data_IF_763394888895
#
_entry.id   IF_763394888895
#
_cell.length_a   1.000
_cell.length_b   1.000
_cell.length_c   1.000
_cell.angle_alpha   90.00
_cell.angle_beta   90.00
_cell.angle_gamma   90.00
#
_symmetry.space_group_name_H-M   'P 1'
#
loop_
_entity.id
_entity.type
_entity.pdbx_description
1 polymer ?
#
# COMPACT_ATOMS: atom_id res chain seq x y z
N UNK A 1 52.79 5.41 -31.30
CA UNK A 1 53.29 6.12 -30.01
C UNK A 1 54.27 5.76 -29.00
N UNK A 2 55.06 7.20 -28.67
CA UNK A 2 56.54 6.75 -28.01
C UNK A 2 56.04 6.50 -27.43
N UNK A 3 57.06 5.88 -26.03
CA UNK A 3 56.48 5.33 -24.84
C UNK A 3 56.72 7.15 -23.70
N UNK A 4 57.32 7.32 -24.41
CA UNK A 4 57.23 9.42 -23.83
C UNK A 4 55.51 9.68 -23.93
N UNK A 5 54.77 9.70 -24.89
CA UNK A 5 53.75 10.08 -25.60
C UNK A 5 52.40 9.27 -24.41
N UNK A 6 53.12 8.15 -23.90
CA UNK A 6 51.72 7.05 -23.44
C UNK A 6 52.14 7.75 -21.62
N UNK A 7 53.28 7.99 -21.25
CA UNK A 7 53.82 8.01 -19.82
C UNK A 7 52.96 9.74 -19.71
N UNK A 8 52.94 11.11 -20.77
CA UNK A 8 52.20 12.17 -20.90
C UNK A 8 51.05 12.19 -20.87
N UNK A 9 50.41 10.57 -21.72
CA UNK A 9 48.97 10.60 -21.34
C UNK A 9 48.72 10.18 -20.01
N UNK A 10 48.98 9.14 -19.42
CA UNK A 10 48.75 8.40 -17.81
C UNK A 10 48.86 9.77 -17.08
N UNK A 11 50.08 10.66 -17.32
CA UNK A 11 50.22 11.70 -16.16
C UNK A 11 48.86 12.73 -16.42
N UNK A 12 48.30 12.72 -17.42
CA UNK A 12 47.51 14.24 -18.01
C UNK A 12 46.37 13.37 -17.68
N UNK A 13 46.25 12.49 -17.55
CA UNK A 13 44.93 11.28 -17.09
C UNK A 13 44.47 11.37 -15.37
N UNK A 14 45.77 11.38 -14.74
CA UNK A 14 45.68 11.64 -13.28
C UNK A 14 45.98 12.79 -12.56
N UNK A 15 45.98 13.84 -13.10
CA UNK A 15 46.11 15.37 -12.76
C UNK A 15 44.27 15.61 -13.56
N UNK A 16 44.08 14.89 -14.25
CA UNK A 16 42.51 15.16 -14.50
C UNK A 16 42.03 14.90 -13.32
N UNK A 17 41.66 13.69 -13.04
CA UNK A 17 41.35 12.47 -12.16
C UNK A 17 41.49 13.54 -10.41
N UNK A 18 42.51 13.92 -10.06
CA UNK A 18 43.02 15.11 -9.39
C UNK A 18 41.91 16.10 -9.34
N UNK A 19 42.09 16.75 -10.18
CA UNK A 19 41.56 18.38 -10.44
C UNK A 19 39.75 18.09 -10.23
N UNK A 20 39.14 16.71 -10.92
CA UNK A 20 37.80 16.67 -10.40
C UNK A 20 37.57 16.53 -8.88
N UNK A 21 38.45 15.66 -8.20
CA UNK A 21 38.13 15.30 -7.35
C UNK A 21 38.22 16.71 -6.11
N UNK A 22 39.66 17.16 -6.15
CA UNK A 22 38.89 18.67 -5.49
C UNK A 22 38.09 19.93 -6.06
N UNK A 23 37.37 19.56 -7.42
CA UNK A 23 36.35 20.55 -7.64
C UNK A 23 34.76 19.72 -7.02
N UNK A 24 35.33 18.67 -6.52
CA UNK A 24 33.61 17.98 -6.10
C UNK A 24 34.01 18.88 -3.93
N UNK A 25 35.61 18.20 -3.80
CA UNK A 25 35.73 19.12 -2.56
C UNK A 25 35.13 19.88 -2.31
N UNK A 26 35.71 21.28 -3.10
CA UNK A 26 35.46 22.80 -3.01
C UNK A 26 33.90 22.61 -2.99
N UNK A 27 33.95 22.26 -4.28
CA UNK A 27 32.31 22.56 -4.15
C UNK A 27 31.44 21.79 -2.77
N UNK A 28 31.78 20.80 -2.31
CA UNK A 28 30.84 20.73 -0.73
C UNK A 28 31.49 21.63 0.23
N UNK A 29 32.76 21.88 0.12
CA UNK A 29 33.23 22.73 1.49
C UNK A 29 32.29 24.22 1.32
N UNK A 30 32.44 24.94 -0.07
CA UNK A 30 31.39 25.82 -0.28
C UNK A 30 30.07 25.65 0.41
N UNK A 31 28.84 25.05 -0.25
CA UNK A 31 27.56 24.41 0.30
C UNK A 31 27.78 24.26 1.64
N UNK A 32 28.87 23.60 2.45
CA UNK A 32 28.56 23.39 3.85
C UNK A 32 28.62 24.76 4.45
N UNK A 33 29.43 25.93 4.07
CA UNK A 33 30.15 26.84 4.35
C UNK A 33 28.90 27.62 4.10
N UNK A 34 28.33 28.08 2.99
CA UNK A 34 27.47 29.37 2.17
C UNK A 34 25.89 28.93 1.91
N UNK A 35 25.81 27.90 1.85
CA UNK A 35 24.71 26.87 1.32
C UNK A 35 23.29 27.43 2.84
N UNK A 36 22.46 28.11 2.19
CA UNK A 36 21.11 28.22 2.77
C UNK A 36 20.22 26.83 3.39
N UNK A 37 20.64 27.05 4.75
CA UNK A 37 19.64 25.37 5.39
C UNK A 37 18.47 25.58 4.98
N UNK A 38 17.81 25.19 3.50
CA UNK A 38 16.52 24.98 2.75
C UNK A 38 16.63 23.51 2.94
N UNK A 39 15.80 23.43 3.79
CA UNK A 39 14.85 21.63 3.29
C UNK A 39 14.03 21.85 2.03
N UNK A 40 13.67 22.05 1.41
CA UNK A 40 13.44 22.23 0.34
C UNK A 40 14.08 21.14 -0.83
N UNK A 41 13.80 19.99 -0.84
CA UNK A 41 14.50 19.19 -1.79
C UNK A 41 13.85 19.68 -2.94
N UNK A 42 14.00 20.24 -4.01
CA UNK A 42 13.37 19.99 -5.88
C UNK A 42 13.39 18.69 -5.83
N UNK A 43 12.12 18.04 -6.14
CA UNK A 43 11.68 17.14 -7.04
C UNK A 43 11.91 17.16 -8.44
N UNK A 44 13.24 16.27 -8.49
CA UNK A 44 13.79 16.18 -9.93
C UNK A 44 12.55 15.21 -10.85
N UNK A 45 11.56 15.67 -11.57
CA UNK A 45 10.99 14.60 -11.90
C UNK A 45 11.51 13.40 -12.75
N UNK A 46 11.50 12.27 -12.71
CA UNK A 46 12.38 11.31 -13.35
C UNK A 46 11.15 10.60 -14.03
N UNK A 47 10.93 10.51 -15.37
CA UNK A 47 9.86 9.89 -15.56
C UNK A 47 10.44 8.18 -15.93
N UNK A 48 8.72 7.86 -15.36
CA UNK A 48 8.69 6.46 -14.89
C UNK A 48 8.51 6.22 -13.45
N UNK A 49 8.95 7.53 -12.40
CA UNK A 49 8.87 7.24 -10.64
C UNK A 49 7.24 7.29 -9.94
N UNK A 50 6.29 6.12 -10.24
CA UNK A 50 5.13 6.45 -9.87
C UNK A 50 5.70 6.35 -7.90
N UNK A 51 4.91 7.91 -7.35
CA UNK A 51 4.54 7.99 -6.19
C UNK A 51 2.80 7.57 -6.01
N UNK A 52 4.03 6.49 -5.01
CA UNK A 52 3.09 6.05 -3.86
C UNK A 52 1.83 6.62 -3.83
N UNK A 53 2.41 7.57 -2.80
CA UNK A 53 1.13 8.77 -2.49
C UNK A 53 1.19 9.64 -2.72
N UNK A 54 0.42 10.17 -3.28
CA UNK A 54 -0.60 11.70 -2.95
C UNK A 54 -0.17 12.64 -3.11
N UNK A 55 -0.36 13.18 -4.79
CA UNK A 55 -0.05 14.57 -5.26
C UNK A 55 -0.77 15.66 -4.31
N UNK A 56 -1.91 15.34 -4.13
CA UNK A 56 -2.78 16.39 -3.07
C UNK A 56 -2.11 16.80 -1.88
N UNK A 57 -1.08 15.86 -1.55
CA UNK A 57 -0.99 16.77 -0.21
C UNK A 57 0.66 17.39 -0.50
N UNK A 58 1.12 17.16 -1.49
CA UNK A 58 2.00 17.81 -1.98
C UNK A 58 1.94 19.35 -2.18
N UNK A 59 0.73 19.53 -3.02
CA UNK A 59 0.13 21.15 -3.59
C UNK A 59 -1.15 22.19 -2.15
N UNK A 60 -0.63 21.67 -1.24
CA UNK A 60 -1.55 21.37 0.27
C UNK A 60 -0.54 23.21 0.40
N UNK A 61 -1.08 24.03 0.22
CA UNK A 61 -0.68 25.52 0.96
C UNK A 61 -0.41 25.22 2.31
N UNK A 62 0.97 25.42 2.93
CA UNK A 62 1.11 24.97 3.96
C UNK A 62 0.89 26.01 4.75
N UNK A 63 0.83 27.19 4.28
CA UNK A 63 0.52 28.85 4.98
C UNK A 63 -1.33 28.95 5.21
N UNK A 64 -1.80 28.16 4.94
CA UNK A 64 -3.31 28.08 5.18
C UNK A 64 -2.89 27.76 6.86
N UNK A 65 -3.63 28.23 7.84
CA UNK A 65 -4.20 28.29 9.12
C UNK A 65 -5.44 27.04 9.39
N UNK A 66 -4.61 25.86 10.06
CA UNK A 66 -6.06 24.96 10.32
C UNK A 66 -6.74 25.50 10.94
N UNK A 67 -7.84 25.58 10.90
CA UNK A 67 -9.56 25.92 12.06
C UNK A 67 -9.10 25.73 13.26
N UNK A 68 -9.42 26.98 14.19
CA UNK A 68 -9.38 26.15 15.28
C UNK A 68 -10.25 25.62 15.84
N UNK A 69 -9.64 24.50 16.80
CA UNK A 69 -10.32 23.48 17.47
C UNK A 69 -11.65 23.92 18.35
N UNK A 70 -12.84 24.44 17.71
CA UNK A 70 -13.61 24.63 18.25
C UNK A 70 -14.22 23.53 19.31
N UNK A 71 -14.11 23.73 21.02
CA UNK A 71 -14.61 22.65 21.43
C UNK A 71 -16.09 22.34 21.48
N UNK A 72 -16.50 21.33 20.62
CA UNK A 72 -17.61 21.10 20.46
C UNK A 72 -18.70 20.60 21.61
N UNK A 73 -19.29 22.13 22.47
CA UNK A 73 -20.19 21.40 23.49
C UNK A 73 -20.73 20.04 23.23
N UNK A 74 -21.16 19.20 24.34
CA UNK A 74 -21.51 17.94 24.01
C UNK A 74 -23.01 17.70 23.70
N UNK A 75 -23.42 17.12 22.66
CA UNK A 75 -24.25 17.50 22.17
C UNK A 75 -25.42 16.13 22.61
N UNK A 76 -26.18 16.38 22.66
CA UNK A 76 -27.29 15.54 23.36
C UNK A 76 -27.40 14.81 22.17
N UNK A 77 -27.45 13.72 21.82
CA UNK A 77 -27.85 12.50 20.98
C UNK A 77 -29.33 12.67 21.01
N UNK A 78 -29.74 13.42 19.33
CA UNK A 78 -31.45 13.47 19.30
C UNK A 78 -32.11 11.52 18.66
N UNK A 79 -33.03 11.62 20.07
CA UNK A 79 -33.60 10.29 19.68
C UNK A 79 -33.91 9.62 18.10
N UNK A 80 -33.43 8.52 17.74
CA UNK A 80 -33.69 8.15 16.48
C UNK A 80 -34.89 8.04 16.56
N UNK A 81 -36.11 8.95 15.56
CA UNK A 81 -37.60 8.66 15.60
C UNK A 81 -37.85 7.12 14.56
N UNK A 82 -38.69 6.57 14.77
CA UNK A 82 -39.23 5.32 13.85
C UNK A 82 -39.39 6.21 12.43
N UNK A 83 -39.11 5.41 11.34
CA UNK A 83 -39.27 5.72 9.47
C UNK A 83 -38.16 6.38 9.49
N UNK A 84 -36.87 6.57 10.02
CA UNK A 84 -35.53 7.89 9.43
C UNK A 84 -35.37 6.83 8.20
N UNK A 85 -34.78 5.48 8.39
CA UNK A 85 -34.76 4.81 7.18
C UNK A 85 -35.12 5.11 5.90
N UNK A 86 -36.95 5.09 5.89
CA UNK A 86 -37.76 5.03 5.00
C UNK A 86 -37.76 5.97 4.08
N UNK A 87 -37.33 7.00 4.44
CA UNK A 87 -37.30 8.69 4.54
C UNK A 87 -35.41 8.61 3.58
N UNK A 88 -34.97 7.77 3.99
CA UNK A 88 -33.59 7.92 3.83
C UNK A 88 -33.28 7.19 2.22
N UNK A 89 -34.36 6.38 1.71
CA UNK A 89 -34.26 5.42 0.77
C UNK A 89 -35.83 5.73 -0.58
N UNK A 90 -36.62 6.42 0.24
CA UNK A 90 -37.45 6.70 -0.69
C UNK A 90 -38.08 6.86 -2.06
N UNK A 91 -36.24 7.81 -2.53
CA UNK A 91 -36.77 8.45 -3.73
C UNK A 91 -35.91 7.54 -4.73
N UNK A 92 -35.08 6.37 -4.14
CA UNK A 92 -34.43 5.27 -4.57
C UNK A 92 -35.20 4.55 -5.46
N UNK A 93 -34.89 3.80 -6.50
CA UNK A 93 -35.51 2.50 -7.06
C UNK A 93 -35.18 1.25 -6.23
N UNK A 94 -36.39 0.29 -5.94
CA UNK A 94 -36.75 -0.54 -5.15
C UNK A 94 -36.50 -1.78 -6.14
N UNK A 95 -36.45 -2.86 -5.54
CA UNK A 95 -36.63 -4.21 -5.87
C UNK A 95 -36.68 -5.09 -4.74
N UNK A 96 -37.64 -6.51 -5.04
CA UNK A 96 -37.68 -7.26 -4.00
C UNK A 96 -36.82 -8.61 -4.56
N UNK A 97 -36.76 -9.03 -3.39
CA UNK A 97 -36.04 -10.48 -3.27
C UNK A 97 -36.37 -11.16 -2.54
N UNK A 98 -37.06 -12.48 -3.14
CA UNK A 98 -37.59 -13.64 -2.18
C UNK A 98 -36.53 -15.24 -2.17
N UNK A 99 -36.46 -14.97 -1.42
CA UNK A 99 -35.43 -16.53 -0.60
C UNK A 99 -36.50 -17.43 -0.31
N UNK A 100 -36.73 -18.49 -1.11
CA UNK A 100 -37.08 -19.78 -1.04
C UNK A 100 -36.31 -20.89 -0.57
N UNK A 101 -37.00 -22.24 0.02
CA UNK A 101 -36.71 -23.32 0.24
C UNK A 101 -36.78 -24.18 -1.11
N UNK A 102 -35.47 -24.95 -1.17
CA UNK A 102 -35.35 -25.83 -2.35
C UNK A 102 -36.89 -26.62 -1.93
N UNK A 103 -36.89 -27.51 -3.13
CA UNK A 103 -37.62 -28.46 -2.85
C UNK A 103 -37.48 -30.00 -2.08
N UNK A 104 -36.04 -29.79 -2.12
CA UNK A 104 -35.42 -31.14 -1.70
C UNK A 104 -35.71 -30.74 -0.09
N UNK A 105 -35.56 -29.30 0.80
CA UNK A 105 -35.56 -28.84 1.88
C UNK A 105 -37.42 -28.57 2.18
N UNK A 106 -38.00 -29.01 1.09
CA UNK A 106 -39.49 -28.59 1.76
C UNK A 106 -40.44 -29.91 2.62
N UNK A 107 -39.34 -30.57 2.49
CA UNK A 107 -39.59 -31.70 3.69
C UNK A 107 -39.14 -31.27 5.47
N UNK A 108 -40.49 -31.77 5.71
CA UNK A 108 -40.24 -31.56 7.41
C UNK A 108 -39.77 -32.97 7.97
N UNK A 109 -38.27 -32.64 9.16
CA UNK A 109 -37.60 -32.99 9.59
C UNK A 109 -38.55 -34.03 10.60
N UNK A 110 -39.41 -33.67 11.28
CA UNK A 110 -40.39 -34.44 12.04
C UNK A 110 -40.75 -35.38 11.55
N UNK A 111 -41.43 -35.43 10.40
CA UNK A 111 -42.33 -36.04 10.14
C UNK A 111 -42.21 -36.45 8.53
N UNK A 112 -41.53 -36.30 7.76
CA UNK A 112 -41.62 -36.40 6.55
C UNK A 112 -42.69 -36.08 5.35
N UNK A 113 -43.26 -35.48 6.22
CA UNK A 113 -44.46 -35.11 5.30
C UNK A 113 -43.77 -33.53 5.01
N UNK A 114 -44.25 -33.17 2.95
CA UNK A 114 -44.02 -32.12 2.63
C UNK A 114 -44.55 -30.70 3.50
N UNK A 115 -44.13 -29.49 3.40
CA UNK A 115 -44.33 -28.48 4.06
C UNK A 115 -44.65 -27.35 2.82
N UNK A 116 -45.56 -26.50 2.91
CA UNK A 116 -46.95 -25.85 2.54
C UNK A 116 -46.07 -24.30 2.65
N UNK A 117 -46.50 -23.58 1.80
CA UNK A 117 -45.73 -21.70 1.79
C UNK A 117 -46.79 -21.16 2.75
N UNK A 118 -46.55 -21.15 3.90
CA UNK A 118 -48.00 -19.82 4.98
C UNK A 118 -48.03 -18.40 4.86
N UNK A 119 -46.87 -18.08 3.94
CA UNK A 119 -46.43 -16.56 3.99
C UNK A 119 -45.24 -16.32 3.66
N UNK A 120 -45.00 -14.64 3.30
CA UNK A 120 -43.63 -14.10 3.37
C UNK A 120 -43.41 -13.62 4.45
N UNK A 121 -42.50 -13.21 4.95
CA UNK A 121 -41.66 -12.10 6.05
C UNK A 121 -40.35 -11.04 5.62
N UNK A 122 -40.82 -10.34 5.85
CA UNK A 122 -39.87 -9.10 5.29
C UNK A 122 -38.43 -9.33 6.23
N UNK A 123 -37.27 -9.42 5.59
CA UNK A 123 -35.99 -9.27 6.97
C UNK A 123 -35.33 -8.14 6.47
N UNK A 124 -35.28 -7.59 5.66
CA UNK A 124 -34.16 -5.97 5.49
C UNK A 124 -34.40 -5.28 4.43
N UNK A 125 -34.27 -4.41 4.29
CA UNK A 125 -33.65 -3.54 3.49
C UNK A 125 -31.91 -3.67 3.28
N UNK A 126 -31.42 -3.05 1.88
CA UNK A 126 -30.22 -2.43 1.67
C UNK A 126 -30.20 -1.98 0.63
N UNK A 127 -28.94 -1.23 0.64
CA UNK A 127 -28.65 -0.36 -0.68
C UNK A 127 -27.73 -1.04 -1.58
N UNK A 128 -27.85 -1.46 -3.11
CA UNK A 128 -26.86 -1.91 -3.67
C UNK A 128 -26.37 -0.80 -4.64
N UNK A 129 -25.10 -0.72 -4.53
CA UNK A 129 -24.59 0.72 -5.63
C UNK A 129 -24.07 0.02 -7.00
N UNK A 130 -24.72 0.22 -8.38
CA UNK A 130 -24.43 -0.38 -9.39
C UNK A 130 -23.87 1.49 -10.43
N UNK A 131 -22.44 1.03 -10.81
CA UNK A 131 -22.07 2.04 -11.10
C UNK A 131 -23.19 3.21 -11.92
N UNK A 132 -22.84 4.21 -11.93
CA UNK A 132 -23.60 5.59 -11.95
C UNK A 132 -25.25 5.30 -11.01
N UNK A 133 -25.52 4.71 -10.55
CA UNK A 133 -26.71 4.53 -9.65
C UNK A 133 -26.51 3.79 -8.36
N UNK A 134 -27.73 3.87 -7.67
CA UNK A 134 -28.26 3.41 -6.26
C UNK A 134 -29.48 2.79 -6.50
N UNK A 135 -29.91 1.54 -6.08
CA UNK A 135 -31.04 0.48 -5.91
C UNK A 135 -31.22 0.48 -4.60
N UNK A 136 -32.21 0.35 -4.39
CA UNK A 136 -32.85 -0.60 -3.05
C UNK A 136 -32.89 -1.64 -3.37
N UNK A 137 -32.84 -2.69 -2.65
CA UNK A 137 -33.34 -4.01 -2.07
C UNK A 137 -34.02 -4.15 -1.29
N UNK A 138 -35.01 -4.86 -1.44
CA UNK A 138 -35.94 -5.49 -0.46
C UNK A 138 -35.89 -6.73 0.02
N UNK A 139 -35.37 -7.44 1.13
CA UNK A 139 -35.25 -8.81 1.17
C UNK A 139 -36.63 -9.03 1.84
N UNK A 140 -37.13 -10.29 1.79
CA UNK A 140 -37.86 -10.86 2.08
C UNK A 140 -37.90 -12.87 2.11
N UNK A 141 -38.41 -13.33 3.51
CA UNK A 141 -38.18 -14.81 2.91
C UNK A 141 -39.80 -15.12 3.46
N UNK A 142 -39.41 -16.59 2.74
CA UNK A 142 -40.84 -17.55 2.07
C UNK A 142 -40.91 -17.98 4.05
N UNK A 143 -42.47 -18.63 4.59
CA UNK A 143 -42.21 -18.94 5.58
C UNK A 143 -43.24 -20.33 5.38
N UNK A 144 -42.86 -21.17 5.80
CA UNK A 144 -43.37 -23.19 5.50
C UNK A 144 -43.76 -23.54 6.28
N UNK A 145 -44.93 -24.31 6.65
CA UNK A 145 -45.83 -25.08 7.54
C UNK A 145 -45.89 -26.90 7.46
N UNK A 146 -45.36 -27.30 7.72
CA UNK A 146 -45.82 -28.59 8.41
C UNK A 146 -47.21 -28.74 8.32
N UNK A 147 -48.14 -29.29 7.89
CA UNK A 147 -50.00 -29.43 7.86
C UNK A 147 -49.87 -30.66 8.47
N UNK A 148 -49.32 -31.30 8.28
CA UNK A 148 -49.52 -33.48 9.19
C UNK A 148 -48.92 -32.88 10.49
N UNK A 149 -48.06 -31.81 11.04
CA UNK A 149 -47.08 -31.96 12.30
C UNK A 149 -48.59 -31.37 12.79
N UNK A 150 -49.06 -29.99 12.43
CA UNK A 150 -50.35 -29.13 12.77
C UNK A 150 -51.15 -29.75 13.23
N UNK A 151 -51.61 -30.70 12.57
CA UNK A 151 -53.04 -31.24 12.97
C UNK A 151 -52.95 -32.48 13.98
N UNK A 152 -51.46 -32.70 14.22
CA UNK A 152 -51.19 -33.45 14.98
C UNK A 152 -50.50 -32.96 16.47
N UNK A 153 -51.12 -31.33 16.80
CA UNK A 153 -50.85 -30.91 17.38
C UNK A 153 -49.29 -30.47 18.10
N UNK A 154 -48.59 -31.09 17.36
CA UNK A 154 -46.90 -30.18 17.26
C UNK A 154 -46.59 -29.62 16.24
N UNK A 155 -46.95 -28.03 15.95
CA UNK A 155 -47.04 -27.40 14.97
C UNK A 155 -45.41 -27.16 14.42
N UNK A 156 -44.82 -27.23 13.57
CA UNK A 156 -43.49 -27.37 12.76
C UNK A 156 -43.54 -26.10 11.37
N UNK A 157 -42.84 -24.90 12.02
CA UNK A 157 -42.49 -23.98 10.57
C UNK A 157 -40.97 -23.61 10.78
N UNK A 158 -40.74 -23.53 8.86
CA UNK A 158 -39.51 -23.75 8.69
C UNK A 158 -39.33 -21.86 7.83
N UNK A 159 -38.59 -20.63 8.31
CA UNK A 159 -38.39 -19.97 7.28
C UNK A 159 -37.23 -20.22 6.57
N UNK A 160 -37.49 -19.87 5.14
CA UNK A 160 -36.36 -19.84 3.82
C UNK A 160 -35.16 -19.29 4.87
N UNK A 161 -33.57 -19.74 4.40
CA UNK A 161 -32.72 -19.07 4.88
C UNK A 161 -32.02 -17.74 4.02
N UNK A 162 -31.56 -16.47 4.69
CA UNK A 162 -31.38 -15.51 4.34
C UNK A 162 -29.74 -15.02 4.30
N UNK A 163 -28.70 -14.86 3.22
CA UNK A 163 -27.46 -15.00 3.32
C UNK A 163 -27.33 -13.74 4.66
N UNK A 164 -26.21 -13.52 5.33
CA UNK A 164 -26.04 -12.53 6.54
C UNK A 164 -25.70 -11.41 5.74
N UNK A 165 -26.26 -10.16 6.15
CA UNK A 165 -25.51 -8.78 5.42
C UNK A 165 -24.14 -8.67 6.54
N UNK A 166 -23.43 -8.06 5.47
CA UNK A 166 -21.68 -7.49 5.90
C UNK A 166 -21.74 -6.87 7.37
N UNK A 167 -22.50 -5.60 6.78
CA UNK A 167 -23.33 -5.04 8.35
C UNK A 167 -24.13 -5.18 8.81
N UNK A 168 -24.26 -6.17 9.93
CA UNK A 168 -25.88 -6.07 10.83
C UNK A 168 -26.42 -5.10 11.04
N UNK A 169 -27.86 -4.63 11.01
CA UNK A 169 -28.60 -3.59 11.25
C UNK A 169 -28.14 -2.32 10.45
N UNK A 170 -27.86 -2.52 8.86
CA UNK A 170 -27.34 -1.43 8.37
C UNK A 170 -28.07 -1.43 6.95
N UNK A 171 -28.04 -0.67 5.86
CA UNK A 171 -28.33 -0.39 4.78
C UNK A 171 -27.08 -0.67 3.89
N UNK A 172 -25.80 -1.37 4.29
CA UNK A 172 -25.02 -1.47 3.32
C UNK A 172 -24.86 -2.75 2.68
N UNK A 173 -25.00 -2.73 1.46
CA UNK A 173 -24.67 -4.32 0.85
C UNK A 173 -23.07 -4.64 0.18
N UNK A 174 -22.58 -5.46 -0.03
CA UNK A 174 -21.37 -5.81 -0.49
C UNK A 174 -20.80 -5.40 -1.59
N UNK A 175 -21.84 -4.54 -1.99
CA UNK A 175 -21.52 -4.23 -3.56
C UNK A 175 -21.16 -2.36 -3.33
N UNK A 176 -22.15 -1.73 -1.91
CA UNK A 176 -21.48 -0.69 -1.40
C UNK A 176 -20.31 -0.66 -0.62
N UNK A 177 -20.12 -1.75 -0.08
CA UNK A 177 -18.85 -1.19 0.87
C UNK A 177 -17.61 -1.94 0.05
N UNK A 178 -17.79 -2.15 -1.27
CA UNK A 178 -16.56 -2.28 -2.24
C UNK A 178 -16.42 -1.04 -2.53
N UNK A 179 -17.11 -0.12 -2.99
CA UNK A 179 -17.60 0.98 -4.04
C UNK A 179 -16.38 1.81 -2.81
N UNK A 180 -16.85 2.03 -1.67
CA UNK A 180 -16.71 2.50 -0.89
C UNK A 180 -15.47 2.40 -0.06
N UNK A 181 -14.62 1.30 -0.36
CA UNK A 181 -13.27 0.76 0.50
C UNK A 181 -12.12 1.08 -0.96
N UNK A 182 -12.80 0.99 -2.74
CA UNK A 182 -12.52 1.39 -3.92
C UNK A 182 -12.27 2.51 -3.76
N UNK A 183 -12.89 3.45 -3.71
CA UNK A 183 -12.66 5.10 -3.70
C UNK A 183 -11.85 5.73 -2.76
N UNK A 184 -12.02 5.07 -1.09
CA UNK A 184 -10.87 5.47 -0.07
C UNK A 184 -9.70 5.00 -0.49
N UNK A 185 -9.24 4.00 -0.63
CA UNK A 185 -7.47 3.25 -0.37
C UNK A 185 -7.48 2.82 -1.54
N UNK A 186 -8.15 2.83 -2.88
CA UNK A 186 -6.89 2.65 -4.36
C UNK A 186 -7.46 4.55 -5.08
N UNK A 187 -8.78 5.11 -4.77
CA UNK A 187 -8.83 6.52 -5.72
C UNK A 187 -8.24 7.28 -4.40
N UNK A 188 -8.03 6.93 -3.48
CA UNK A 188 -7.45 7.77 -2.40
C UNK A 188 -8.80 9.38 -2.12
N UNK A 189 -10.09 8.60 -2.45
CA UNK A 189 -11.24 10.13 -2.36
C UNK A 189 -11.58 9.69 -0.73
N UNK A 190 -11.42 10.86 -0.07
CA UNK A 190 -11.73 10.76 1.24
C UNK A 190 -13.25 10.70 1.94
N UNK A 191 -13.40 10.32 2.78
CA UNK A 191 -15.29 10.11 3.19
C UNK A 191 -16.05 11.23 2.87
N UNK A 192 -15.26 12.65 3.56
CA UNK A 192 -15.93 13.73 3.26
C UNK A 192 -16.73 14.17 1.68
N UNK A 193 -15.92 14.14 0.74
CA UNK A 193 -16.21 13.86 -0.44
C UNK A 193 -17.26 12.60 -0.80
N UNK A 194 -16.65 11.54 -0.58
CA UNK A 194 -18.20 10.31 -1.04
C UNK A 194 -19.51 10.40 -0.55
N UNK A 195 -19.57 11.32 0.61
CA UNK A 195 -20.11 11.89 0.68
C UNK A 195 -21.66 12.72 0.66
N UNK A 196 -20.42 13.30 -0.05
CA UNK A 196 -21.31 14.28 -1.29
C UNK A 196 -21.70 13.69 -2.60
N UNK A 197 -21.23 13.13 -2.86
CA UNK A 197 -21.60 12.30 -4.37
C UNK A 197 -22.38 11.45 -3.85
N UNK A 198 -22.66 10.44 -2.43
CA UNK A 198 -23.82 9.91 -2.27
C UNK A 198 -25.47 10.72 -1.79
N UNK A 199 -24.92 12.09 -1.61
CA UNK A 199 -25.66 12.62 -1.80
C UNK A 199 -26.44 13.22 -3.11
N UNK A 200 -25.48 13.92 -3.89
CA UNK A 200 -26.10 13.59 -5.15
C UNK A 200 -26.42 12.49 -5.77
N UNK A 201 -26.63 11.00 -5.64
CA UNK A 201 -26.87 9.56 -5.79
C UNK A 201 -28.49 9.75 -5.29
N UNK A 202 -28.68 10.62 -4.10
CA UNK A 202 -30.03 10.16 -3.75
C UNK A 202 -29.90 9.91 -2.01
N UNK A 203 -28.61 9.55 -2.13
CA UNK A 203 -28.47 9.00 -0.66
C UNK A 203 -27.91 9.50 0.39
N UNK A 204 -28.18 10.31 1.32
CA UNK A 204 -27.74 10.72 2.84
C UNK A 204 -26.88 9.89 3.74
N UNK A 205 -25.94 9.16 3.19
CA UNK A 205 -24.81 8.99 3.59
C UNK A 205 -24.15 9.57 4.49
N UNK A 206 -23.87 9.62 6.01
CA UNK A 206 -23.18 10.17 6.74
C UNK A 206 -21.73 9.85 6.95
N UNK A 207 -20.42 10.25 7.04
CA UNK A 207 -19.02 9.86 7.49
C UNK A 207 -19.07 9.13 8.55
N UNK A 208 -19.70 8.75 9.88
CA UNK A 208 -19.45 8.26 10.85
C UNK A 208 -20.26 6.98 10.34
N UNK A 209 -21.36 7.21 9.83
CA UNK A 209 -21.74 5.63 9.51
C UNK A 209 -20.95 4.74 8.07
N UNK A 210 -20.17 5.54 6.94
CA UNK A 210 -19.50 5.09 6.14
C UNK A 210 -18.17 4.19 6.72
N UNK A 211 -17.66 5.27 8.33
CA UNK A 211 -16.34 5.17 9.05
C UNK A 211 -16.47 3.61 9.53
N UNK A 212 -17.50 3.40 10.18
CA UNK A 212 -18.48 2.15 11.21
C UNK A 212 -18.62 0.94 10.27
N UNK A 213 -18.83 1.04 8.79
CA UNK A 213 -19.45 0.23 7.73
C UNK A 213 -18.00 -0.68 7.86
N UNK A 214 -17.01 0.82 7.59
CA UNK A 214 -15.37 -0.10 6.84
C UNK A 214 -14.60 -0.78 8.04
N UNK A 215 -14.88 -0.24 9.45
CA UNK A 215 -14.35 -0.95 10.61
C UNK A 215 -15.05 -2.30 11.02
N UNK A 216 -16.57 -2.45 10.85
CA UNK A 216 -16.88 -3.34 11.13
C UNK A 216 -16.73 -4.61 9.80
N UNK A 217 -16.86 -4.08 9.04
CA UNK A 217 -16.37 -5.60 7.80
C UNK A 217 -14.91 -5.86 7.98
N UNK A 218 -13.86 -4.68 8.27
CA UNK A 218 -12.72 -4.76 8.64
C UNK A 218 -12.25 -6.24 9.48
N UNK A 219 -12.90 -6.14 10.65
CA UNK A 219 -13.37 -6.79 11.80
C UNK A 219 -13.81 -8.56 11.72
N UNK A 220 -14.69 -7.62 10.92
CA UNK A 220 -15.56 -9.37 11.13
C UNK A 220 -15.46 -10.34 9.74
N UNK A 221 -14.94 -9.54 8.76
CA UNK A 221 -14.55 -10.14 7.52
C UNK A 221 -13.37 -9.51 6.54
N UNK A 222 -12.20 -8.61 6.71
CA UNK A 222 -11.31 -8.52 5.56
C UNK A 222 -10.23 -8.86 6.55
N UNK A 223 -10.17 -9.19 7.78
CA UNK A 223 -8.95 -9.47 8.95
C UNK A 223 -8.66 -10.81 8.68
N UNK A 224 -9.80 -11.52 8.42
CA UNK A 224 -8.86 -13.37 8.12
C UNK A 224 -8.72 -13.51 6.70
N UNK A 225 -9.06 -12.20 5.60
CA UNK A 225 -8.26 -12.14 4.19
C UNK A 225 -7.00 -11.53 4.52
N UNK A 226 -7.15 -10.69 5.01
CA UNK A 226 -5.52 -10.54 5.06
C UNK A 226 -4.61 -11.15 6.45
N UNK A 227 -5.01 -11.92 7.30
CA UNK A 227 -4.22 -12.80 7.71
C UNK A 227 -3.70 -14.08 6.75
N UNK A 228 -4.83 -14.61 5.92
CA UNK A 228 -4.42 -15.23 4.84
C UNK A 228 -3.46 -14.82 3.88
N UNK A 229 -3.68 -13.90 3.36
CA UNK A 229 -2.83 -12.52 2.54
C UNK A 229 -1.05 -12.71 3.35
N UNK A 230 -1.01 -12.66 4.44
CA UNK A 230 -0.15 -12.91 5.43
C UNK A 230 0.59 -13.98 5.52
N UNK A 231 -0.04 -15.10 5.72
CA UNK A 231 0.05 -16.07 5.55
C UNK A 231 0.63 -16.89 4.42
N UNK A 232 0.23 -16.36 3.20
CA UNK A 232 0.58 -16.66 1.70
C UNK A 232 1.98 -16.48 1.37
N UNK A 233 2.11 -14.82 1.87
CA UNK A 233 3.00 -14.21 1.05
C UNK A 233 4.49 -14.56 2.09
N UNK A 234 4.41 -14.83 3.24
CA UNK A 234 5.68 -15.63 4.17
C UNK A 234 5.94 -17.05 3.97
N UNK A 235 5.25 -17.81 3.06
CA UNK A 235 5.53 -18.92 1.71
C UNK A 235 6.35 -18.82 1.06
N UNK A 236 6.53 -17.23 0.37
CA UNK A 236 7.70 -17.15 -0.43
C UNK A 236 9.02 -16.57 -0.37
N UNK A 237 9.30 -17.20 -1.27
CA UNK A 237 11.10 -17.61 -1.15
C UNK A 237 11.92 -15.77 -0.96
N UNK A 238 11.30 -14.98 -1.57
CA UNK A 238 11.75 -13.80 -1.93
C UNK A 238 10.49 -12.71 -1.20
N UNK A 239 10.91 -11.74 -1.10
CA UNK A 239 10.05 -10.55 -0.49
C UNK A 239 10.69 -9.24 -0.40
N UNK A 240 10.22 -8.37 -1.25
CA UNK A 240 10.70 -6.94 -0.76
C UNK A 240 10.03 -6.33 0.03
N UNK A 241 10.66 -5.18 1.16
CA UNK A 241 10.45 -4.68 2.43
C UNK A 241 10.65 -2.80 2.30
N UNK A 242 10.01 -2.50 2.70
CA UNK A 242 10.12 -0.88 2.46
C UNK A 242 8.90 -0.58 3.49
N UNK A 243 9.40 0.68 3.85
CA UNK A 243 8.23 1.76 4.86
C UNK A 243 8.46 3.15 4.63
N UNK A 244 7.03 3.78 4.39
CA UNK A 244 6.89 4.89 4.44
C UNK A 244 6.25 5.66 5.65
N UNK A 245 6.49 7.37 5.46
CA UNK A 245 6.09 7.95 6.90
C UNK A 245 4.88 8.60 6.74
N UNK A 246 4.33 8.20 7.79
CA UNK A 246 2.83 8.26 7.88
C UNK A 246 2.44 9.37 9.09
N UNK A 247 1.34 10.40 8.77
CA UNK A 247 1.08 11.21 9.78
C UNK A 247 0.23 10.71 10.31
N UNK A 248 -0.04 10.44 11.61
CA UNK A 248 -1.55 9.83 12.13
C UNK A 248 -1.46 11.03 13.43
N UNK A 249 -3.01 12.06 12.65
CA UNK A 249 -3.58 12.91 13.64
C UNK A 249 -4.08 12.35 15.07
N UNK A 250 -4.29 12.80 16.05
CA UNK A 250 -5.40 12.16 16.95
C UNK A 250 -4.99 11.05 17.42
N UNK A 251 -3.73 10.45 17.47
CA UNK A 251 -3.39 8.39 18.13
C UNK A 251 -2.88 9.01 19.78
N UNK A 252 -4.01 7.54 20.59
CA UNK A 252 -3.77 7.92 21.74
C UNK A 252 -2.45 7.76 21.95
N UNK A 253 -1.91 8.81 23.52
CA UNK A 253 -1.10 8.68 23.64
C UNK A 253 0.42 9.26 23.21
N UNK A 254 -0.10 9.96 21.88
CA UNK A 254 0.84 10.59 21.05
C UNK A 254 0.75 11.85 20.74
N UNK A 255 2.10 12.85 20.59
CA UNK A 255 1.85 14.08 19.84
C UNK A 255 1.30 13.63 18.36
N UNK A 256 0.72 15.00 17.80
CA UNK A 256 0.27 14.93 16.64
C UNK A 256 1.58 15.33 15.77
N UNK A 257 2.61 15.31 15.87
CA UNK A 257 3.91 15.53 15.22
C UNK A 257 4.95 14.19 15.48
N UNK A 258 4.69 13.51 15.87
CA UNK A 258 4.90 11.80 15.94
C UNK A 258 4.85 10.84 14.70
N UNK A 259 5.99 10.83 14.43
CA UNK A 259 6.48 10.05 12.96
C UNK A 259 5.63 8.24 13.27
N UNK A 260 4.79 8.14 11.92
CA UNK A 260 3.86 7.03 12.35
C UNK A 260 4.53 6.27 10.47
N UNK A 261 4.63 4.75 10.46
CA UNK A 261 5.09 4.56 9.32
C UNK A 261 4.44 3.14 8.81
N UNK A 262 3.46 3.13 7.49
CA UNK A 262 3.32 2.46 6.68
C UNK A 262 4.05 1.42 6.27
N UNK A 263 4.04 0.08 6.71
CA UNK A 263 5.24 -0.85 6.21
C UNK A 263 4.60 -1.81 4.98
N UNK A 264 5.42 -2.03 4.07
CA UNK A 264 4.83 -2.53 2.59
C UNK A 264 5.71 -3.88 2.75
N UNK A 265 5.21 -4.99 2.54
CA UNK A 265 5.69 -6.15 2.30
C UNK A 265 5.12 -7.05 1.14
N UNK A 266 6.01 -6.87 -0.25
CA UNK A 266 5.48 -7.55 -1.44
C UNK A 266 6.14 -8.93 -2.26
N UNK A 267 5.75 -9.30 -2.46
CA UNK A 267 5.79 -10.74 -3.42
C UNK A 267 7.32 -9.86 -4.48
N UNK A 268 7.91 -10.77 -5.23
CA UNK A 268 8.59 -10.54 -6.30
C UNK A 268 7.79 -10.19 -7.57
N UNK A 269 8.38 -9.44 -8.73
CA UNK A 269 7.48 -8.96 -9.58
C UNK A 269 6.73 -10.68 -10.50
N UNK A 270 7.88 -11.64 -10.52
CA UNK A 270 7.26 -13.13 -11.35
C UNK A 270 7.07 -13.65 -10.12
N UNK A 271 6.10 -13.25 -8.99
CA UNK A 271 5.62 -14.20 -8.17
C UNK A 271 4.31 -14.76 -8.62
N UNK A 272 4.18 -16.57 -8.32
CA UNK A 272 2.95 -16.48 -8.96
C UNK A 272 1.64 -16.29 -8.35
N UNK A 273 1.74 -15.66 -6.97
CA UNK A 273 0.58 -15.41 -5.94
C UNK A 273 1.57 -13.85 -6.07
N UNK A 274 0.70 -12.98 -7.07
CA UNK A 274 1.37 -11.65 -6.32
C UNK A 274 0.30 -10.81 -5.39
N UNK A 275 1.48 -10.42 -4.13
CA UNK A 275 0.85 -9.89 -2.53
C UNK A 275 1.53 -8.35 -2.31
N UNK A 276 0.87 -7.62 -2.24
CA UNK A 276 1.07 -6.36 -1.42
C UNK A 276 0.63 -6.10 -0.30
N UNK A 277 0.89 -6.06 0.83
CA UNK A 277 0.46 -6.14 2.29
C UNK A 277 0.83 -5.10 2.69
N UNK A 278 -0.05 -4.55 3.67
CA UNK A 278 0.30 -3.16 4.18
C UNK A 278 0.04 -3.12 5.69
N UNK A 279 1.13 -2.68 6.11
CA UNK A 279 0.75 -2.71 7.59
C UNK A 279 1.23 -1.33 8.22
N UNK A 280 0.30 -0.52 9.01
CA UNK A 280 0.57 0.36 10.07
C UNK A 280 1.31 -0.16 11.14
N UNK A 281 2.05 0.98 11.43
CA UNK A 281 3.05 1.45 12.82
C UNK A 281 3.23 1.98 13.29
N UNK A 282 3.47 2.35 14.50
CA UNK A 282 3.70 3.64 15.50
C UNK A 282 4.92 3.68 15.39
N UNK A 283 5.78 3.14 14.78
CA UNK A 283 7.11 3.77 14.32
C UNK A 283 7.97 2.82 13.54
N UNK A 284 9.29 3.19 13.65
CA UNK A 284 10.33 2.64 12.41
C UNK A 284 10.83 1.45 13.06
N UNK A 285 11.08 1.25 14.23
CA UNK A 285 11.92 0.15 14.97
C UNK A 285 11.92 -1.61 14.28
N UNK A 286 13.35 -1.78 14.13
CA UNK A 286 13.30 -2.95 13.90
C UNK A 286 12.30 -4.37 14.73
N UNK A 287 11.86 -4.13 15.97
CA UNK A 287 10.90 -4.89 16.24
C UNK A 287 9.71 -5.33 15.68
N UNK A 288 9.31 -4.76 14.86
CA UNK A 288 8.04 -4.51 13.55
C UNK A 288 8.29 -5.57 12.61
N UNK A 289 9.37 -5.59 11.76
CA UNK A 289 10.00 -6.11 10.72
C UNK A 289 10.41 -7.72 11.14
N UNK A 290 10.60 -7.70 12.51
CA UNK A 290 10.88 -8.93 12.99
C UNK A 290 9.66 -9.62 13.67
N UNK A 291 8.74 -9.40 14.07
CA UNK A 291 7.52 -9.25 14.61
C UNK A 291 6.80 -10.08 13.41
N UNK A 292 6.66 -9.33 12.13
CA UNK A 292 6.27 -9.65 11.19
C UNK A 292 6.83 -10.94 10.25
N UNK A 293 7.98 -10.94 10.60
CA UNK A 293 9.14 -12.09 9.72
C UNK A 293 8.86 -13.32 10.58
N UNK A 294 8.61 -13.28 11.47
CA UNK A 294 8.33 -14.48 12.79
C UNK A 294 8.25 -16.03 11.97
N UNK A 295 9.08 -16.53 12.26
CA UNK A 295 9.04 -17.81 11.25
C UNK A 295 9.63 -17.79 10.18
N UNK A 296 9.72 -16.68 9.19
CA UNK A 296 10.19 -16.92 8.04
C UNK A 296 11.64 -17.10 7.84
N UNK A 297 11.98 -17.76 6.71
CA UNK A 297 13.20 -18.18 6.10
C UNK A 297 13.74 -18.16 4.52
N UNK A 298 13.77 -17.05 4.83
CA UNK A 298 13.24 -16.64 3.19
C UNK A 298 14.43 -15.17 2.89
N UNK A 299 14.44 -14.51 1.71
CA UNK A 299 15.01 -13.50 1.34
C UNK A 299 14.47 -11.87 1.64
N UNK A 300 15.07 -11.08 2.01
CA UNK A 300 14.40 -10.11 1.96
C UNK A 300 15.23 -8.79 1.31
N UNK A 301 14.11 -8.68 -0.04
CA UNK A 301 14.78 -7.36 -0.26
C UNK A 301 15.07 -5.82 0.03
N UNK A 302 15.77 -4.64 1.05
CA UNK A 302 15.68 -3.94 1.93
C UNK A 302 16.58 -2.42 1.43
N UNK A 303 16.40 -1.63 1.65
CA UNK A 303 17.01 -0.54 2.23
C UNK A 303 18.10 -0.64 2.85
N UNK A 304 19.03 0.17 2.98
CA UNK A 304 20.04 -0.39 4.33
C UNK A 304 19.83 -0.01 6.02
N UNK A 305 18.55 0.15 6.10
CA UNK A 305 18.23 0.47 7.64
C UNK A 305 18.23 -0.74 8.31
N UNK A 306 19.08 -0.25 9.19
CA UNK A 306 19.80 -0.78 10.25
C UNK A 306 18.83 -1.58 11.31
N UNK A 307 17.11 -1.04 11.07
CA UNK A 307 15.53 -1.99 11.93
C UNK A 307 15.68 -3.24 10.86
N UNK A 308 16.56 -3.79 9.82
CA UNK A 308 16.57 -4.88 9.01
C UNK A 308 17.62 -5.79 9.62
N UNK A 309 18.48 -5.27 10.77
CA UNK A 309 19.50 -6.30 10.99
C UNK A 309 19.03 -7.43 11.60
N UNK A 310 19.86 -8.41 11.33
CA UNK A 310 19.83 -9.74 12.63
C UNK A 310 18.76 -10.40 13.10
N UNK A 311 17.32 -10.30 11.60
CA UNK A 311 16.55 -11.09 12.05
C UNK A 311 16.65 -12.75 11.94
N UNK A 312 16.32 -12.61 12.60
CA UNK A 312 16.58 -14.74 12.94
C UNK A 312 15.95 -15.17 11.43
N UNK A 313 16.85 -16.27 10.84
CA UNK A 313 16.25 -17.18 9.69
C UNK A 313 16.40 -16.33 8.29
N UNK A 314 16.38 -15.20 8.38
CA UNK A 314 16.11 -14.22 7.22
C UNK A 314 17.40 -13.83 6.77
N UNK A 315 17.66 -14.24 5.22
CA UNK A 315 18.77 -13.52 4.42
C UNK A 315 18.64 -12.25 3.54
N UNK A 316 19.61 -11.26 4.07
CA UNK A 316 18.99 -9.73 4.07
C UNK A 316 19.91 -9.61 2.29
N UNK A 317 18.75 -9.10 1.20
CA UNK A 317 19.89 -8.44 0.26
C UNK A 317 19.63 -6.58 0.52
N UNK A 318 20.49 -6.30 -0.16
CA UNK A 318 20.11 -4.30 -0.57
C UNK A 318 19.75 -4.19 -1.88
N UNK A 319 19.12 -3.52 -1.78
CA UNK A 319 18.06 -2.52 -3.03
C UNK A 319 18.88 -1.98 -3.84
N UNK A 320 19.09 -2.45 -4.93
CA UNK A 320 19.54 -1.62 -6.02
C UNK A 320 19.27 -0.34 -6.44
N UNK A 321 17.76 -0.29 -6.02
CA UNK A 321 17.19 1.04 -6.53
C UNK A 321 17.54 2.25 -5.93
N UNK A 322 17.78 2.00 -4.15
CA UNK A 322 18.31 2.81 -3.11
C UNK A 322 19.30 3.31 -3.13
N UNK A 323 20.53 2.12 -3.28
CA UNK A 323 21.68 2.48 -4.25
C UNK A 323 21.90 3.52 -5.12
N UNK A 324 21.27 3.13 -6.17
CA UNK A 324 20.74 4.31 -6.76
C UNK A 324 20.81 5.34 -6.86
N UNK A 325 19.91 5.71 -6.03
CA UNK A 325 19.00 6.91 -5.51
C UNK A 325 19.82 7.65 -4.53
N UNK A 326 20.61 6.85 -3.66
CA UNK A 326 21.72 7.56 -3.18
C UNK A 326 22.46 8.34 -3.69
N UNK A 327 23.46 7.46 -5.01
CA UNK A 327 24.02 8.18 -5.81
C UNK A 327 23.49 9.78 -6.44
N UNK A 328 22.19 9.37 -6.92
CA UNK A 328 21.17 10.33 -7.75
C UNK A 328 20.91 11.60 -6.74
N UNK A 329 21.39 11.52 -5.04
CA UNK A 329 21.02 12.71 -4.49
C UNK A 329 22.22 13.16 -4.08
N UNK A 330 23.42 12.68 -4.31
CA UNK A 330 24.71 13.15 -4.21
C UNK A 330 24.63 14.01 -5.25
N UNK A 331 24.32 13.71 -6.86
CA UNK A 331 24.85 14.43 -8.24
C UNK A 331 24.96 16.11 -8.00
N UNK A 332 25.83 16.68 -8.27
CA UNK A 332 25.86 18.07 -8.88
C UNK A 332 24.25 18.79 -9.41
N UNK A 333 23.97 20.01 -9.03
CA UNK A 333 22.66 20.40 -9.85
C UNK A 333 22.92 20.31 -11.38
N UNK A 334 23.97 20.21 -11.98
CA UNK A 334 24.23 21.30 -13.26
C UNK A 334 24.96 19.56 -14.47
N UNK A 335 25.04 18.84 -13.57
CA UNK A 335 26.28 17.84 -14.38
C UNK A 335 24.95 16.44 -14.40
N UNK A 336 25.64 16.20 -15.69
CA UNK A 336 24.99 14.68 -16.43
C UNK A 336 25.33 13.99 -17.15
N UNK A 337 26.49 14.30 -17.45
CA UNK A 337 27.57 13.73 -18.28
C UNK A 337 28.84 12.55 -17.17
N UNK A 338 28.68 11.15 -17.66
CA UNK A 338 29.73 10.40 -16.58
C UNK A 338 30.86 10.99 -16.06
N UNK A 339 31.43 11.32 -17.06
CA UNK A 339 32.86 12.16 -16.88
C UNK A 339 32.98 13.39 -16.00
N UNK A 340 31.83 13.72 -15.76
CA UNK A 340 31.74 15.14 -15.32
C UNK A 340 31.96 15.03 -13.66
N UNK A 341 31.37 14.35 -12.89
CA UNK A 341 31.88 13.79 -11.70
C UNK A 341 31.49 11.90 -11.33
N UNK A 342 31.99 11.77 -10.05
CA UNK A 342 32.00 10.81 -9.46
C UNK A 342 30.36 10.35 -9.30
N UNK A 343 29.61 11.03 -8.68
CA UNK A 343 27.92 10.65 -8.29
C UNK A 343 27.90 10.31 -9.95
N UNK A 344 28.14 11.12 -11.38
CA UNK A 344 27.33 10.76 -12.18
C UNK A 344 27.92 9.60 -12.87
N UNK A 345 29.24 9.12 -12.96
CA UNK A 345 29.71 8.06 -12.94
C UNK A 345 29.00 6.54 -12.48
N UNK A 346 28.56 7.14 -11.49
CA UNK A 346 28.40 6.47 -10.85
C UNK A 346 26.86 5.41 -11.10
N UNK A 347 25.79 6.66 -11.27
CA UNK A 347 24.56 6.59 -11.60
C UNK A 347 24.97 6.19 -12.70
N UNK A 348 25.75 6.10 -13.96
CA UNK A 348 25.64 5.42 -15.18
C UNK A 348 25.94 4.28 -15.35
N UNK A 349 26.73 3.61 -14.37
CA UNK A 349 27.24 2.01 -14.04
C UNK A 349 26.25 1.41 -13.52
N UNK A 350 25.50 1.95 -12.53
CA UNK A 350 24.19 1.32 -12.25
C UNK A 350 22.98 1.27 -13.43
N UNK A 351 22.87 2.28 -14.12
CA UNK A 351 21.68 2.18 -15.16
C UNK A 351 22.02 1.50 -16.03
N UNK A 352 23.23 0.92 -16.53
CA UNK A 352 23.45 -0.33 -17.14
C UNK A 352 23.49 -1.55 -16.68
N UNK A 353 22.74 -1.72 -15.70
CA UNK A 353 22.71 -3.01 -14.78
C UNK A 353 21.17 -2.78 -14.92
N UNK A 354 20.51 -1.72 -14.66
CA UNK A 354 18.81 -1.78 -14.79
C UNK A 354 18.28 -1.56 -16.62
N UNK A 355 19.05 -1.42 -17.54
CA UNK A 355 18.89 -1.87 -18.80
C UNK A 355 19.31 -2.93 -19.21
N UNK A 356 20.05 -3.89 -19.02
CA UNK A 356 20.52 -5.16 -18.91
C UNK A 356 19.20 -6.08 -18.28
N UNK A 357 18.86 -5.44 -17.28
CA UNK A 357 17.70 -6.12 -16.94
C UNK A 357 16.27 -6.53 -16.98
N UNK A 358 16.22 -4.98 -17.43
CA UNK A 358 15.37 -4.65 -18.73
C UNK A 358 15.20 -5.53 -19.89
N UNK A 359 16.12 -5.51 -20.30
CA UNK A 359 16.21 -6.51 -21.48
C UNK A 359 16.11 -7.73 -21.58
N UNK A 360 16.68 -8.62 -20.31
CA UNK A 360 16.08 -10.11 -19.52
C UNK A 360 15.07 -10.12 -18.67
N UNK A 361 14.15 -9.29 -18.85
CA UNK A 361 12.27 -9.45 -18.45
C UNK A 361 12.35 -10.39 -19.89
N UNK A 362 11.06 -11.17 -19.10
CA UNK A 362 10.25 -12.33 -19.67
C UNK A 362 11.20 -13.55 -20.12
N UNK A 363 12.55 -13.71 -19.52
CA UNK A 363 13.30 -14.72 -20.09
C UNK A 363 13.00 -15.81 -18.69
N UNK A 364 12.75 -16.87 -19.07
CA UNK A 364 12.72 -18.19 -18.41
C UNK A 364 14.01 -18.34 -17.24
N UNK A 365 13.53 -18.53 -16.18
CA UNK A 365 14.57 -18.37 -14.89
C UNK A 365 15.97 -18.71 -14.76
N UNK A 366 16.21 -19.98 -15.96
CA UNK A 366 17.34 -21.17 -15.81
C UNK A 366 18.06 -19.93 -16.74
N UNK A 367 17.66 -19.09 -18.19
CA UNK A 367 17.90 -18.77 -19.34
C UNK A 367 18.76 -17.20 -17.92
N UNK A 368 17.83 -16.53 -17.81
CA UNK A 368 17.71 -14.99 -17.02
C UNK A 368 19.05 -15.58 -15.82
N UNK A 369 19.31 -16.14 -15.41
CA UNK A 369 20.79 -16.55 -14.52
C UNK A 369 22.21 -16.67 -15.21
N UNK A 370 21.69 -17.54 -16.54
CA UNK A 370 22.63 -17.29 -17.12
C UNK A 370 23.48 -16.36 -18.11
N UNK A 371 22.42 -15.47 -18.50
CA UNK A 371 22.80 -14.30 -19.35
C UNK A 371 23.29 -13.23 -17.83
N UNK A 372 22.94 -13.30 -16.64
CA UNK A 372 23.12 -12.40 -15.81
C UNK A 372 24.95 -13.13 -15.30
N UNK A 373 25.30 -14.54 -15.52
CA UNK A 373 26.14 -14.40 -14.86
C UNK A 373 27.11 -14.27 -15.86
N UNK A 374 27.12 -14.15 -17.67
CA UNK A 374 27.90 -13.51 -18.76
C UNK A 374 28.02 -12.28 -18.07
N UNK A 375 26.85 -11.24 -18.23
CA UNK A 375 26.66 -10.17 -18.85
C UNK A 375 26.71 -9.25 -17.69
N UNK A 376 25.81 -9.36 -16.29
CA UNK A 376 25.86 -8.10 -15.19
C UNK A 376 26.71 -8.73 -14.29
N UNK A 377 27.11 -9.68 -14.05
CA UNK A 377 28.34 -10.30 -13.36
C UNK A 377 29.62 -8.92 -13.34
N UNK A 378 30.19 -9.17 -14.35
CA UNK A 378 31.64 -7.84 -14.64
C UNK A 378 30.96 -6.65 -14.77
N UNK A 379 30.15 -5.87 -15.05
CA UNK A 379 29.26 -4.99 -14.54
C UNK A 379 29.38 -4.57 -12.99
N UNK A 380 28.67 -5.82 -12.76
CA UNK A 380 29.27 -5.76 -10.94
C UNK A 380 29.98 -5.66 -10.67
N UNK A 381 31.20 -6.25 -10.77
CA UNK A 381 32.95 -6.12 -10.64
C UNK A 381 33.59 -5.27 -10.90
N UNK A 382 33.56 -4.49 -11.83
CA UNK A 382 33.50 -3.57 -12.49
C UNK A 382 33.55 -2.48 -11.88
N UNK A 383 31.80 -2.41 -11.46
CA UNK A 383 31.06 -1.16 -10.13
C UNK A 383 31.60 -1.24 -8.96
N UNK A 384 31.52 -2.24 -8.22
CA UNK A 384 32.16 -2.78 -7.00
C UNK A 384 34.01 -2.48 -6.92
N UNK A 385 34.23 -2.87 -7.88
CA UNK A 385 35.97 -2.22 -7.71
C UNK A 385 36.60 -0.61 -7.94
N UNK A 386 35.01 0.17 -8.89
CA UNK A 386 35.59 1.38 -9.01
C UNK A 386 34.88 2.11 -7.76
N UNK A 387 34.02 1.65 -7.10
CA UNK A 387 33.42 2.33 -5.79
C UNK A 387 34.22 2.12 -4.68
N UNK A 388 34.70 0.77 -4.58
CA UNK A 388 35.97 0.49 -3.21
C UNK A 388 37.16 1.63 -3.47
N UNK A 389 37.66 1.78 -5.12
CA UNK A 389 38.54 3.03 -5.15
C UNK A 389 38.04 4.30 -5.05
N UNK A 390 36.69 4.75 -5.03
CA UNK A 390 36.10 6.06 -5.08
C UNK A 390 35.90 6.25 -3.56
N UNK A 391 35.23 5.33 -2.67
CA UNK A 391 35.31 5.66 -1.61
C UNK A 391 36.31 6.41 -0.42
N UNK A 392 37.66 5.79 -0.60
CA UNK A 392 38.59 5.89 0.00
C UNK A 392 39.21 7.08 -0.41
N UNK A 393 38.72 8.24 -1.09
CA UNK A 393 38.99 9.81 -1.75
C UNK A 393 37.58 10.60 -1.42
N UNK A 394 36.65 9.78 -0.32
CA UNK A 394 35.59 10.89 -0.11
C UNK A 394 36.00 11.31 1.07
N UNK A 395 35.18 12.50 1.26
CA UNK A 395 34.98 13.33 2.46
C UNK A 395 33.42 12.95 3.24
N UNK A 396 34.17 12.32 4.81
CA UNK A 396 33.28 12.00 5.53
C UNK A 396 31.96 12.34 5.48
N UNK A 397 30.84 12.20 6.07
CA UNK A 397 29.75 12.74 6.10
C UNK A 397 29.28 13.71 4.69
N UNK A 398 29.81 13.42 3.15
CA UNK A 398 29.08 14.17 2.79
C UNK A 398 28.17 13.11 1.82
N UNK A 399 27.23 13.45 0.93
CA UNK A 399 26.12 12.88 0.37
C UNK A 399 26.62 11.44 -0.64
N UNK A 400 27.79 11.97 -0.79
CA UNK A 400 28.65 10.78 -1.80
C UNK A 400 29.12 10.07 -0.81
N UNK A 401 29.53 9.92 0.20
CA UNK A 401 29.96 9.15 1.19
C UNK A 401 29.03 8.04 1.84
N UNK A 402 27.70 8.96 2.23
CA UNK A 402 26.95 8.09 2.45
C UNK A 402 26.36 7.26 1.73
N UNK A 403 26.62 7.64 0.04
CA UNK A 403 26.22 6.94 -1.09
C UNK A 403 27.13 5.16 -1.29
N UNK A 404 28.14 5.83 -0.90
CA UNK A 404 29.25 4.56 -0.53
C UNK A 404 29.21 3.73 0.68
N UNK A 405 28.75 4.56 1.69
CA UNK A 405 28.42 3.72 2.68
C UNK A 405 27.45 2.48 2.50
N UNK A 406 26.41 3.21 1.73
CA UNK A 406 25.27 2.31 1.55
C UNK A 406 25.83 0.30 0.49
N UNK A 407 26.82 1.14 -0.28
CA UNK A 407 27.27 0.28 -1.26
C UNK A 407 28.59 -0.54 -0.55
#
# INVERSE_FOLDING_TARGET
>A
MSDRELQYQNQITELEQQIRLLKEQVDFLTRKLYGTKSEKTSVLDIEGQMSLFNETEYFADQSVKEPELVEVEKHLRKRKYTGQREELIKDLPHSKVLHTIDESGQVCEKCGSFMVKVGEEFVRTEVQFIPAGLKVIDHYRETYECRTCRKQGTPYMEKAPVPCPPVLHSLASASTIAWLIHQKFELGIPLYRQEKEWEALGLKLSRAAMSNWLLVVFRDWLSHVVGRLKQELLKQDYLHIDETHVQVLKEAGRKNTSDSYMWVYCSIKDAETPIRYFEYQPGRGGKYPEAFLDGYNGCIHTDAYSGYNGIPGVKRCLCYTHLRRAFVDALPKDVHTPEASRPAEAVFRLNQLFDLEAELDGLPPGQKKKERLIREKPLLEAFWSWAEKNAALELPKSKLSKAFEYA
#
